data_IF_254396596228
#
_entry.id   IF_254396596228
#
_cell.length_a   1.000
_cell.length_b   1.000
_cell.length_c   1.000
_cell.angle_alpha   90.00
_cell.angle_beta   90.00
_cell.angle_gamma   90.00
#
_symmetry.space_group_name_H-M   'P 1'
#
loop_
_entity.id
_entity.type
_entity.pdbx_description
1 polymer ?
#
# COMPACT_ATOMS: atom_id res chain seq x y z
N UNK A 1 -20.62 26.13 -40.55
CA UNK A 1 -19.38 26.50 -40.93
C UNK A 1 -18.49 26.67 -39.66
N UNK A 2 -16.99 26.02 -39.60
CA UNK A 2 -16.65 24.94 -38.64
C UNK A 2 -15.82 25.40 -37.99
N UNK A 3 -15.85 25.00 -36.37
CA UNK A 3 -15.25 25.42 -35.35
C UNK A 3 -14.00 24.46 -35.33
N UNK A 4 -12.89 25.56 -35.37
CA UNK A 4 -11.35 25.31 -34.99
C UNK A 4 -11.27 24.96 -33.59
N UNK A 5 -10.38 24.07 -33.33
CA UNK A 5 -9.42 23.61 -32.00
C UNK A 5 -8.67 24.11 -32.02
N UNK A 6 -7.69 24.47 -31.58
CA UNK A 6 -6.21 24.69 -31.42
C UNK A 6 -5.53 23.12 -30.76
N UNK A 7 -5.13 22.09 -31.65
CA UNK A 7 -4.12 21.11 -31.36
C UNK A 7 -2.72 21.91 -30.78
N UNK A 8 -2.39 21.55 -29.32
CA UNK A 8 -1.47 21.89 -29.00
C UNK A 8 -0.56 20.36 -29.17
N UNK A 9 0.70 21.05 -30.07
CA UNK A 9 1.73 19.92 -30.45
C UNK A 9 2.77 19.89 -29.28
N UNK A 10 2.99 18.91 -28.91
CA UNK A 10 3.77 18.50 -27.85
C UNK A 10 5.21 17.87 -28.36
N UNK A 11 6.06 19.22 -28.55
CA UNK A 11 7.61 19.14 -28.99
C UNK A 11 8.55 19.46 -28.52
N UNK A 12 9.35 19.27 -27.93
CA UNK A 12 10.75 19.92 -27.42
C UNK A 12 11.32 19.05 -26.70
N UNK A 13 12.17 18.19 -27.27
CA UNK A 13 13.34 17.44 -26.84
C UNK A 13 14.42 18.45 -26.40
N UNK A 14 14.25 19.14 -25.20
CA UNK A 14 15.84 19.79 -24.41
C UNK A 14 16.62 19.11 -23.73
N UNK A 15 17.84 18.64 -24.45
CA UNK A 15 19.33 18.47 -23.47
C UNK A 15 19.94 19.54 -23.09
N UNK A 16 19.80 20.05 -21.85
CA UNK A 16 20.18 21.24 -21.52
C UNK A 16 21.10 20.76 -20.63
N UNK A 17 22.63 20.59 -20.31
CA UNK A 17 23.44 20.82 -19.17
C UNK A 17 23.99 22.02 -18.34
N UNK A 18 23.77 21.84 -17.09
CA UNK A 18 23.77 22.91 -16.07
C UNK A 18 23.93 22.50 -14.64
N UNK A 19 25.00 22.68 -14.06
CA UNK A 19 25.21 21.99 -12.81
C UNK A 19 24.56 22.41 -11.83
N UNK A 20 24.78 21.93 -10.70
CA UNK A 20 24.68 21.81 -9.24
C UNK A 20 23.97 21.29 -8.71
N UNK A 21 22.52 22.41 -8.40
CA UNK A 21 21.28 21.69 -7.82
C UNK A 21 20.24 21.53 -8.21
N UNK A 22 20.12 21.87 -9.93
CA UNK A 22 18.89 21.79 -10.64
C UNK A 22 18.78 20.15 -11.36
N UNK A 23 19.64 19.66 -10.89
CA UNK A 23 19.53 18.43 -11.57
C UNK A 23 18.93 16.90 -11.35
N UNK A 24 18.48 17.24 -9.76
CA UNK A 24 18.28 16.43 -8.61
C UNK A 24 16.58 16.31 -9.47
N UNK A 25 16.46 14.84 -9.76
CA UNK A 25 14.94 14.69 -9.97
C UNK A 25 14.08 14.49 -8.66
N UNK A 26 12.74 15.53 -8.25
CA UNK A 26 12.26 15.67 -7.54
C UNK A 26 11.34 14.49 -7.28
N UNK A 27 10.95 13.87 -8.25
CA UNK A 27 10.04 12.72 -8.09
C UNK A 27 10.66 10.72 -8.14
N UNK A 28 10.42 10.16 -7.50
CA UNK A 28 10.53 9.18 -7.71
C UNK A 28 10.76 8.04 -8.68
N UNK A 29 12.14 7.32 -9.27
CA UNK A 29 11.52 6.49 -10.23
C UNK A 29 11.05 5.23 -10.28
N UNK A 30 9.96 4.64 -11.63
CA UNK A 30 9.56 3.45 -11.10
C UNK A 30 10.20 2.49 -10.04
N UNK A 31 11.59 2.38 -10.63
CA UNK A 31 12.78 1.22 -9.65
C UNK A 31 12.40 1.24 -8.69
N UNK A 32 12.69 3.13 -8.20
CA UNK A 32 12.97 3.25 -6.68
C UNK A 32 11.46 3.21 -5.70
N UNK A 33 10.02 3.43 -6.85
CA UNK A 33 8.91 3.19 -6.15
C UNK A 33 8.69 1.65 -5.60
N UNK A 34 8.98 0.80 -6.47
CA UNK A 34 9.10 -0.54 -6.67
C UNK A 34 9.84 -0.94 -5.19
N UNK A 35 11.38 -0.99 -5.22
CA UNK A 35 11.93 -0.71 -4.18
C UNK A 35 11.36 -0.05 -2.55
N UNK A 36 11.03 0.73 -3.09
CA UNK A 36 10.49 1.77 -1.66
C UNK A 36 9.42 0.69 -1.05
N UNK A 37 8.31 0.21 -1.93
CA UNK A 37 7.30 -0.71 -1.45
C UNK A 37 7.75 -2.02 -1.15
N UNK A 38 8.30 -2.50 -1.42
CA UNK A 38 9.16 -3.84 -0.97
C UNK A 38 9.94 -3.64 0.30
N UNK A 39 10.83 -2.43 0.25
CA UNK A 39 10.89 -2.29 1.80
C UNK A 39 10.24 -1.95 2.79
N UNK A 40 8.94 -1.47 2.52
CA UNK A 40 8.14 -1.14 3.80
C UNK A 40 7.58 -2.65 4.37
N UNK A 41 7.15 -2.17 5.67
CA UNK A 41 7.24 -3.39 6.75
C UNK A 41 5.50 -4.41 6.11
N UNK A 42 5.76 -5.62 6.25
CA UNK A 42 5.14 -6.62 5.58
C UNK A 42 3.56 -6.16 6.80
N UNK A 43 2.57 -6.59 6.56
CA UNK A 43 1.31 -6.20 7.28
C UNK A 43 0.81 -7.91 7.23
N UNK A 44 1.58 -8.40 8.56
CA UNK A 44 1.43 -9.94 9.01
C UNK A 44 0.01 -10.26 8.52
N UNK A 45 -0.46 -11.80 8.55
CA UNK A 45 -1.70 -12.37 7.92
C UNK A 45 -2.33 -11.57 6.80
N UNK A 46 -1.86 -10.93 6.22
CA UNK A 46 -2.32 -10.06 4.71
C UNK A 46 -1.27 -10.05 3.50
N UNK A 47 -1.59 -10.03 2.14
CA UNK A 47 -1.02 -10.67 1.22
C UNK A 47 0.49 -9.55 0.79
N UNK A 48 1.29 -9.83 1.12
CA UNK A 48 2.69 -8.84 0.95
C UNK A 48 2.64 -7.97 0.21
N UNK A 49 2.55 -8.72 -1.67
CA UNK A 49 2.47 -7.32 -2.51
C UNK A 49 1.57 -6.57 -2.11
N UNK A 50 0.28 -6.84 -1.82
CA UNK A 50 -0.56 -5.89 -1.55
C UNK A 50 -1.11 -4.94 -0.67
N UNK A 51 -0.33 -5.39 0.32
CA UNK A 51 -0.52 -4.53 1.90
C UNK A 51 1.13 -4.37 1.97
N UNK A 52 1.08 -2.98 3.03
CA UNK A 52 2.07 -2.38 3.53
C UNK A 52 1.32 -1.95 5.04
N UNK A 53 2.68 -1.31 5.91
CA UNK A 53 2.64 -0.56 6.76
C UNK A 53 3.56 0.58 6.16
N UNK A 54 2.92 1.53 6.25
CA UNK A 54 3.63 2.91 6.17
C UNK A 54 4.55 2.91 7.19
N UNK A 55 5.35 4.50 6.88
CA UNK A 55 6.55 4.50 8.03
C UNK A 55 5.91 5.22 9.74
N UNK A 56 4.44 5.39 9.46
CA UNK A 56 3.81 5.75 10.98
C UNK A 56 2.88 5.00 11.23
N UNK A 57 3.15 2.83 10.97
CA UNK A 57 2.32 1.99 11.08
C UNK A 57 1.40 1.87 10.44
N UNK A 58 0.70 2.71 9.97
CA UNK A 58 -0.75 2.74 9.27
C UNK A 58 -0.93 1.60 7.78
N UNK A 59 -2.03 0.95 7.70
CA UNK A 59 -2.09 -0.31 6.92
C UNK A 59 -2.51 0.43 5.51
N UNK A 60 -1.80 0.19 4.16
CA UNK A 60 -1.98 0.98 3.21
C UNK A 60 -2.04 -0.19 2.09
N UNK A 61 -2.92 0.04 0.93
CA UNK A 61 -2.85 -1.01 -0.27
C UNK A 61 -2.47 -0.69 -1.36
N UNK A 62 -1.64 -1.44 -2.47
CA UNK A 62 -0.65 -0.95 -3.72
C UNK A 62 -1.78 0.01 -4.08
N UNK A 63 -3.22 -0.75 -4.55
CA UNK A 63 -4.13 -0.43 -5.51
C UNK A 63 -4.53 1.03 -5.26
N UNK A 64 -4.09 1.53 -4.06
CA UNK A 64 -4.84 2.50 -3.43
C UNK A 64 -3.55 3.73 -3.71
N UNK A 65 -2.70 4.28 -4.67
CA UNK A 65 -2.04 4.88 -4.81
C UNK A 65 -2.14 6.07 -5.35
N UNK A 66 -1.71 7.28 -4.57
CA UNK A 66 -2.38 8.90 -5.16
C UNK A 66 -3.68 8.65 -4.97
N UNK A 67 -4.55 8.82 -4.20
CA UNK A 67 -5.93 9.03 -3.54
C UNK A 67 -5.62 9.25 -2.51
N UNK A 68 -7.57 9.85 -2.12
CA UNK A 68 -7.58 10.56 -0.61
C UNK A 68 -8.81 9.58 -0.40
N UNK A 69 -8.22 8.59 1.01
CA UNK A 69 -8.81 7.86 1.54
C UNK A 69 -8.15 7.11 2.84
N UNK A 70 -8.61 6.46 3.64
CA UNK A 70 -8.16 5.72 4.65
C UNK A 70 -7.05 4.77 4.36
N UNK A 71 -7.36 4.43 3.59
CA UNK A 71 -5.72 3.30 2.69
C UNK A 71 -5.48 3.47 1.91
N UNK A 72 -4.87 5.03 1.24
CA UNK A 72 -4.38 5.80 0.17
C UNK A 72 -3.00 6.17 0.86
N UNK A 73 -2.21 6.05 -0.13
CA UNK A 73 -0.96 6.42 0.10
C UNK A 73 -0.25 6.70 -0.81
N UNK A 74 0.90 8.07 -0.26
CA UNK A 74 1.99 8.52 -1.24
C UNK A 74 3.24 7.82 -1.33
N UNK A 75 4.38 8.12 -2.01
CA UNK A 75 5.27 7.96 -2.19
C UNK A 75 6.20 9.22 -1.64
N UNK A 76 6.77 9.34 -0.32
CA UNK A 76 7.05 10.88 0.26
C UNK A 76 8.50 10.80 0.49
N UNK A 77 9.56 11.62 0.55
CA UNK A 77 10.72 11.69 1.29
C UNK A 77 11.05 11.74 2.18
N UNK A 78 11.74 10.76 2.95
CA UNK A 78 12.18 10.76 4.66
C UNK A 78 12.81 12.30 5.25
N UNK A 79 13.97 12.50 4.56
CA UNK A 79 13.90 14.03 4.43
C UNK A 79 13.72 14.26 3.27
N UNK A 80 13.39 15.76 3.45
CA UNK A 80 12.24 16.15 2.64
C UNK A 80 12.97 16.86 1.42
N UNK A 81 12.78 16.60 -0.08
CA UNK A 81 13.57 17.62 -0.87
C UNK A 81 13.63 18.57 -0.78
N UNK A 82 12.85 19.75 -0.05
CA UNK A 82 13.25 21.18 0.20
C UNK A 82 14.80 21.32 1.54
N UNK A 83 14.59 20.38 1.59
CA UNK A 83 15.90 20.17 2.70
C UNK A 83 17.34 19.15 2.78
N UNK A 84 17.42 19.02 1.18
CA UNK A 84 18.48 18.26 0.63
C UNK A 84 18.18 16.91 0.21
N UNK A 85 17.29 16.43 0.78
CA UNK A 85 16.57 15.21 0.28
C UNK A 85 16.65 14.09 -1.17
N UNK A 86 17.34 13.40 -1.29
CA UNK A 86 17.81 13.44 -2.40
C UNK A 86 16.43 12.02 -3.12
N UNK A 87 16.28 12.05 -4.30
CA UNK A 87 14.92 10.59 -4.86
C UNK A 87 15.49 8.90 -4.99
N UNK A 88 15.75 8.66 -3.66
CA UNK A 88 16.92 7.54 -3.52
C UNK A 88 15.78 6.53 -3.01
N UNK A 89 16.65 5.23 -3.23
CA UNK A 89 15.55 3.94 -2.13
C UNK A 89 15.87 4.51 -0.78
N UNK A 90 16.92 4.38 -0.63
CA UNK A 90 16.93 4.91 0.81
C UNK A 90 16.11 6.09 1.55
N UNK A 91 15.78 7.15 0.96
CA UNK A 91 15.09 8.04 1.28
C UNK A 91 13.58 8.58 1.13
N UNK A 92 12.77 7.21 0.52
CA UNK A 92 11.53 6.63 0.14
C UNK A 92 11.12 5.91 1.22
N UNK A 93 9.87 6.77 1.42
CA UNK A 93 8.84 5.75 2.24
C UNK A 93 7.77 6.24 1.59
N UNK A 94 6.97 5.00 2.24
CA UNK A 94 5.50 4.95 1.76
C UNK A 94 4.46 5.69 3.50
N UNK A 95 3.74 6.61 3.18
CA UNK A 95 3.17 7.48 3.94
C UNK A 95 1.52 7.75 3.54
N UNK A 96 0.66 7.57 4.46
CA UNK A 96 -0.84 7.28 4.20
C UNK A 96 -0.96 8.93 3.68
N UNK A 97 -1.88 9.19 2.58
CA UNK A 97 -1.65 10.57 2.11
C UNK A 97 -2.16 11.60 3.22
N UNK A 98 -3.87 11.23 3.90
CA UNK A 98 -3.14 12.35 5.06
C UNK A 98 -2.91 12.90 6.44
N UNK A 99 -1.48 11.94 6.23
CA UNK A 99 -0.68 11.83 7.24
C UNK A 99 0.41 12.18 6.44
N UNK A 100 0.76 12.42 4.93
CA UNK A 100 1.69 12.96 4.27
C UNK A 100 1.38 14.36 3.96
N UNK A 101 0.37 15.11 3.83
CA UNK A 101 -0.19 16.06 4.03
C UNK A 101 0.02 17.10 4.96
N UNK A 102 -0.04 15.89 6.52
CA UNK A 102 0.37 16.61 7.72
C UNK A 102 1.92 16.91 8.13
N UNK A 103 2.94 15.74 7.47
CA UNK A 103 4.10 16.02 7.70
C UNK A 103 4.82 17.35 6.66
N UNK A 104 4.14 17.02 5.64
CA UNK A 104 4.52 18.51 4.65
C UNK A 104 6.42 18.34 4.51
N UNK A 105 6.95 19.45 5.24
CA UNK A 105 8.29 19.34 5.44
C UNK A 105 9.06 19.61 6.83
N UNK A 106 8.17 19.06 7.38
CA UNK A 106 8.81 18.62 8.81
C UNK A 106 9.86 17.47 9.11
N UNK A 107 10.60 17.96 9.83
CA UNK A 107 11.36 16.51 10.19
C UNK A 107 10.83 16.23 11.55
N UNK A 108 11.28 14.95 11.93
CA UNK A 108 11.64 14.64 13.40
C UNK A 108 10.30 14.97 14.02
N UNK A 109 9.45 13.99 13.55
CA UNK A 109 7.99 13.75 13.90
C UNK A 109 7.81 12.11 14.63
N UNK A 110 6.95 12.27 15.47
CA UNK A 110 7.03 11.48 16.57
C UNK A 110 6.00 9.96 15.74
N UNK A 111 6.39 9.22 15.53
CA UNK A 111 5.28 8.21 14.88
C UNK A 111 3.77 7.99 15.47
N UNK A 112 3.62 8.16 16.90
CA UNK A 112 2.74 8.74 17.74
C UNK A 112 2.17 9.85 17.36
N UNK A 113 2.57 11.04 17.10
CA UNK A 113 2.33 12.07 16.27
C UNK A 113 1.41 11.80 14.97
N UNK A 114 2.05 11.13 14.07
CA UNK A 114 1.94 10.96 12.52
C UNK A 114 0.33 9.78 13.05
N UNK A 115 0.72 8.76 13.69
CA UNK A 115 -0.06 8.20 13.87
C UNK A 115 -1.85 8.67 14.22
N UNK A 116 -1.96 9.81 15.22
CA UNK A 116 -3.05 10.55 15.39
C UNK A 116 -3.76 11.38 14.01
N UNK A 117 -2.91 11.39 13.53
CA UNK A 117 -3.91 12.07 11.73
C UNK A 117 -3.93 11.39 11.00
N UNK A 118 -4.03 9.97 11.37
CA UNK A 118 -4.43 8.83 10.17
C UNK A 118 -5.91 8.42 10.39
N UNK A 119 -6.39 7.66 9.77
CA UNK A 119 -7.68 7.29 9.95
C UNK A 119 -7.76 6.53 10.90
N UNK A 120 -8.64 6.46 12.00
CA UNK A 120 -8.80 4.99 12.66
C UNK A 120 -9.78 3.97 12.12
N UNK A 121 -8.63 2.90 11.29
CA UNK A 121 -9.53 1.70 10.99
C UNK A 121 -8.95 0.43 11.76
N UNK A 122 -10.24 0.15 12.60
CA UNK A 122 -10.11 -1.49 13.34
C UNK A 122 -10.00 -2.41 12.16
N UNK A 123 -9.09 -3.03 11.95
CA UNK A 123 -9.46 -4.34 10.95
C UNK A 123 -9.76 -5.60 12.18
N UNK A 124 -11.35 -5.33 12.29
CA UNK A 124 -12.05 -6.22 12.82
C UNK A 124 -11.74 -7.54 12.17
N UNK A 125 -11.63 -8.57 12.64
CA UNK A 125 -11.93 -9.99 12.01
C UNK A 125 -10.80 -10.37 10.57
N UNK A 126 -9.52 -11.13 10.91
CA UNK A 126 -10.38 -12.58 10.59
C UNK A 126 -10.36 -12.84 8.88
N UNK A 127 -10.12 -11.96 7.99
CA UNK A 127 -9.86 -12.35 6.92
C UNK A 127 -8.66 -13.22 6.39
N UNK A 128 -8.28 -14.32 7.00
CA UNK A 128 -7.32 -15.32 6.70
C UNK A 128 -8.30 -16.23 5.26
N UNK A 129 -7.43 -16.14 4.81
CA UNK A 129 -7.48 -16.97 3.15
C UNK A 129 -8.33 -16.96 2.60
N UNK A 130 -8.34 -16.63 1.32
CA UNK A 130 -6.80 -16.95 0.11
C UNK A 130 -7.49 -16.54 -1.17
N UNK A 131 -6.69 -16.36 -2.24
CA UNK A 131 -6.83 -15.48 -3.38
C UNK A 131 -7.26 -17.02 -4.03
N UNK A 132 -7.59 -18.13 -3.88
CA UNK A 132 -8.13 -19.38 -4.52
C UNK A 132 -8.79 -20.16 -3.85
N UNK A 133 -10.11 -19.89 -3.63
CA UNK A 133 -11.40 -21.11 -3.55
C UNK A 133 -12.24 -20.96 -4.72
N UNK A 134 -12.25 -21.70 -5.21
CA UNK A 134 -12.57 -22.27 -6.07
C UNK A 134 -14.14 -22.94 -5.06
N UNK A 135 -15.42 -23.26 -5.47
CA UNK A 135 -16.49 -22.62 -5.11
C UNK A 135 -16.81 -24.08 -4.49
N UNK A 136 -16.25 -25.42 -4.59
CA UNK A 136 -16.67 -26.86 -3.89
C UNK A 136 -16.00 -27.37 -3.14
N UNK A 137 -15.68 -27.17 -2.43
CA UNK A 137 -14.90 -27.41 -1.02
C UNK A 137 -15.88 -27.03 0.79
N UNK A 138 -16.73 -25.52 0.23
CA UNK A 138 -17.17 -25.64 1.67
C UNK A 138 -18.95 -26.02 1.90
N UNK A 139 -18.28 -27.94 1.16
CA UNK A 139 -19.69 -28.87 2.10
C UNK A 139 -19.14 -29.85 3.29
N UNK A 140 -18.53 -29.87 3.64
CA UNK A 140 -17.64 -30.50 5.19
C UNK A 140 -17.76 -30.15 6.15
N UNK A 141 -17.82 -28.94 6.92
CA UNK A 141 -17.75 -28.68 7.77
C UNK A 141 -18.69 -27.45 8.98
N UNK A 142 -19.99 -28.01 8.00
CA UNK A 142 -21.54 -28.18 8.70
C UNK A 142 -22.38 -29.25 9.10
N UNK A 143 -21.53 -30.17 9.46
CA UNK A 143 -22.73 -31.25 10.20
C UNK A 143 -21.99 -31.25 11.82
N UNK A 144 -22.44 -31.30 12.43
CA UNK A 144 -22.59 -31.76 14.13
C UNK A 144 -23.34 -32.81 14.07
N UNK A 145 -23.09 -34.12 14.19
CA UNK A 145 -23.69 -35.10 14.90
C UNK A 145 -23.79 -36.24 13.98
N UNK A 146 -23.54 -37.37 14.74
CA UNK A 146 -23.67 -39.26 14.79
C UNK A 146 -22.09 -39.62 13.98
N UNK A 147 -21.70 -39.65 15.21
CA UNK A 147 -20.70 -41.20 15.74
C UNK A 147 -20.26 -41.23 16.86
N UNK A 148 -20.50 -41.98 17.61
CA UNK A 148 -21.00 -43.41 17.49
C UNK A 148 -21.15 -43.60 19.03
N UNK A 149 -22.41 -43.73 19.73
CA UNK A 149 -22.37 -44.50 20.91
C UNK A 149 -23.60 -45.09 20.81
N UNK A 150 -23.73 -46.43 20.76
CA UNK A 150 -24.79 -47.35 21.43
C UNK A 150 -25.56 -48.45 20.45
N UNK A 151 -25.43 -49.73 20.74
CA UNK A 151 -26.78 -50.78 20.56
C UNK A 151 -26.65 -51.26 19.34
N UNK A 152 -26.16 -52.40 19.26
CA UNK A 152 -27.07 -53.50 19.57
C UNK A 152 -27.88 -53.99 17.75
N UNK A 153 -27.22 -54.85 17.01
CA UNK A 153 -27.59 -56.59 17.16
C UNK A 153 -27.69 -57.06 15.86
N UNK A 154 -27.09 -57.66 15.51
CA UNK A 154 -27.29 -59.63 14.88
C UNK A 154 -26.92 -59.44 13.13
N UNK A 155 -26.15 -60.89 12.94
CA UNK A 155 -26.17 -61.29 11.54
C UNK A 155 -24.84 -61.09 11.26
N UNK A 156 -24.03 -62.18 10.87
CA UNK A 156 -24.51 -63.79 10.39
C UNK A 156 -23.43 -64.35 10.65
N UNK A 157 -23.28 -65.97 10.77
CA UNK A 157 -22.92 -67.21 10.97
C UNK A 157 -21.24 -66.91 10.86
#
# INVERSE_FOLDING_TARGET
>A
MSSSSPQRSMGGNSNSGGGGEDQRPRFFDKMVKKMCWENAEIVPGRHPERWRKDAAGNIVCKRFCNCHGCLCYEYDHILPFSKGGESTVDNCQILQTRVNRFKSNRQELNKTQLKGYSCEINFTGMLFYSPRICPLIFLCLLLPTLFAMEFQSMNDL
#
